data_IF_967784690233
#
_entry.id   IF_967784690233
#
_cell.length_a   1.000
_cell.length_b   1.000
_cell.length_c   1.000
_cell.angle_alpha   90.00
_cell.angle_beta   90.00
_cell.angle_gamma   90.00
#
_symmetry.space_group_name_H-M   'P 1'
#
loop_
_entity.id
_entity.type
_entity.pdbx_description
1 polymer ?
#
# COMPACT_ATOMS: atom_id res chain seq x y z
N UNK A 1 21.26 13.38 -23.05
CA UNK A 1 21.06 11.84 -21.69
C UNK A 1 19.52 12.05 -21.82
N UNK A 2 18.82 10.24 -22.53
CA UNK A 2 17.78 10.01 -22.51
C UNK A 2 17.06 9.77 -20.91
N UNK A 3 16.15 10.94 -20.86
CA UNK A 3 15.09 10.43 -19.80
C UNK A 3 14.48 9.42 -19.75
N UNK A 4 14.46 8.29 -18.91
CA UNK A 4 13.62 7.31 -19.00
C UNK A 4 12.04 7.57 -18.87
N UNK A 5 11.48 7.65 -20.03
CA UNK A 5 9.92 7.81 -20.23
C UNK A 5 8.97 6.80 -19.52
N UNK A 6 9.19 7.34 -18.03
CA UNK A 6 8.38 6.15 -17.27
C UNK A 6 7.00 5.82 -18.32
N UNK A 7 6.93 4.61 -19.19
CA UNK A 7 5.69 3.90 -19.36
C UNK A 7 5.20 3.12 -18.36
N UNK A 8 4.38 3.60 -18.10
CA UNK A 8 3.32 3.47 -16.64
C UNK A 8 2.79 2.26 -17.88
N UNK A 9 3.67 0.82 -17.60
CA UNK A 9 3.07 -0.14 -18.10
C UNK A 9 1.29 -0.11 -17.96
N UNK A 10 0.69 -0.60 -18.95
CA UNK A 10 -0.64 -0.82 -18.45
C UNK A 10 -1.30 -1.83 -17.94
N UNK A 11 -1.72 -1.75 -16.39
CA UNK A 11 -1.61 -3.03 -15.70
C UNK A 11 -3.12 -4.34 -16.53
N UNK A 12 -2.61 -5.05 -16.91
CA UNK A 12 -3.57 -5.69 -17.16
C UNK A 12 -4.77 -5.81 -16.30
N UNK A 13 -5.96 -5.88 -16.73
CA UNK A 13 -6.79 -5.40 -16.43
C UNK A 13 -7.95 -6.50 -15.55
N UNK A 14 -7.40 -7.50 -15.37
CA UNK A 14 -7.19 -8.84 -14.49
C UNK A 14 -6.47 -8.89 -13.50
N UNK A 15 -5.34 -8.21 -13.53
CA UNK A 15 -4.35 -7.72 -12.17
C UNK A 15 -4.55 -6.75 -11.43
N UNK A 16 -5.39 -5.79 -11.88
CA UNK A 16 -5.82 -4.74 -11.38
C UNK A 16 -7.09 -5.31 -10.61
N UNK A 17 -7.86 -5.91 -11.38
CA UNK A 17 -9.22 -6.20 -10.30
C UNK A 17 -8.62 -7.19 -9.49
N UNK A 18 -7.56 -8.16 -9.96
CA UNK A 18 -7.36 -8.83 -8.03
C UNK A 18 -6.61 -8.46 -7.30
N UNK A 19 -6.10 -7.07 -7.78
CA UNK A 19 -5.42 -6.53 -6.32
C UNK A 19 -6.33 -5.63 -5.89
N UNK A 20 -7.75 -4.85 -6.41
CA UNK A 20 -8.90 -4.43 -5.98
C UNK A 20 -9.29 -5.57 -4.85
N UNK A 21 -9.65 -6.31 -5.68
CA UNK A 21 -10.51 -7.39 -4.75
C UNK A 21 -9.33 -8.22 -3.15
N UNK A 22 -8.35 -7.92 -3.46
CA UNK A 22 -7.40 -8.45 -2.22
C UNK A 22 -7.42 -7.24 -1.22
N UNK A 23 -7.22 -5.91 -2.05
CA UNK A 23 -7.01 -4.87 -0.69
C UNK A 23 -8.90 -4.37 -0.47
N UNK A 24 -9.77 -5.13 -0.75
CA UNK A 24 -10.17 -5.27 0.07
C UNK A 24 -10.72 -6.01 0.86
N UNK A 25 -10.41 -7.48 1.07
CA UNK A 25 -10.51 -8.25 1.67
C UNK A 25 -9.65 -7.92 3.12
N UNK A 26 -8.29 -7.47 2.67
CA UNK A 26 -7.31 -6.76 3.47
C UNK A 26 -8.31 -5.88 4.35
N UNK A 27 -8.59 -4.93 4.28
CA UNK A 27 -9.64 -4.29 5.25
C UNK A 27 -10.93 -4.66 5.44
N UNK A 28 -11.82 -5.60 5.15
CA UNK A 28 -12.61 -6.49 5.36
C UNK A 28 -11.81 -6.89 6.91
N UNK A 29 -10.80 -7.68 6.76
CA UNK A 29 -9.96 -8.20 7.97
C UNK A 29 -9.69 -7.18 8.74
N UNK A 30 -9.68 -5.99 8.66
CA UNK A 30 -9.03 -4.88 9.88
C UNK A 30 -8.19 -4.86 9.56
N UNK A 31 -7.07 -5.23 8.36
CA UNK A 31 -5.56 -5.00 7.74
C UNK A 31 -5.65 -3.42 7.71
N UNK A 32 -4.79 -2.74 8.30
CA UNK A 32 -4.60 -1.14 8.10
C UNK A 32 -2.94 -1.01 7.95
N UNK A 33 -2.48 0.16 7.56
CA UNK A 33 -1.06 0.78 8.01
C UNK A 33 -1.76 2.13 8.83
N UNK A 34 -1.21 2.01 10.18
CA UNK A 34 -0.96 3.53 10.87
C UNK A 34 -0.03 5.02 9.88
N UNK A 35 -1.15 5.68 9.89
CA UNK A 35 -0.93 6.72 9.10
C UNK A 35 0.31 7.62 9.43
N UNK A 36 0.72 7.26 10.69
CA UNK A 36 2.19 7.91 11.10
C UNK A 36 3.26 6.84 10.35
N UNK A 37 3.25 5.80 10.50
CA UNK A 37 4.22 4.64 10.03
C UNK A 37 4.08 4.65 8.66
N UNK A 38 3.63 5.25 7.85
CA UNK A 38 3.21 5.68 6.59
C UNK A 38 4.02 7.02 6.40
N UNK A 39 3.87 7.81 7.29
CA UNK A 39 4.39 9.72 7.30
C UNK A 39 6.30 9.64 7.61
N UNK A 40 6.47 8.33 8.56
CA UNK A 40 7.80 8.30 9.08
C UNK A 40 8.90 7.70 7.95
N UNK A 41 7.81 6.77 6.89
CA UNK A 41 8.47 6.25 5.53
C UNK A 41 9.13 6.70 4.64
N UNK A 42 8.18 7.96 4.87
CA UNK A 42 7.99 8.82 3.48
C UNK A 42 8.75 10.01 3.59
N UNK A 43 9.22 10.35 5.05
CA UNK A 43 10.18 11.33 5.80
C UNK A 43 11.43 10.58 5.56
N UNK A 44 11.62 9.22 5.43
CA UNK A 44 13.02 8.61 5.38
C UNK A 44 13.46 9.11 3.86
N UNK A 45 13.06 8.96 3.01
CA UNK A 45 12.90 9.10 1.42
C UNK A 45 14.44 9.43 0.96
N UNK A 46 14.91 9.05 0.06
CA UNK A 46 16.06 9.61 -0.01
C UNK A 46 17.50 9.81 1.19
N UNK A 47 16.84 9.54 2.61
CA UNK A 47 18.12 9.55 3.30
C UNK A 47 18.90 8.48 3.37
N UNK A 48 20.35 8.51 4.59
CA UNK A 48 20.91 7.53 4.68
C UNK A 48 20.28 6.52 5.63
N UNK A 49 19.01 6.58 6.11
CA UNK A 49 18.51 6.21 7.19
C UNK A 49 17.27 5.52 6.67
N UNK A 50 16.90 5.60 4.97
CA UNK A 50 15.76 4.90 4.13
C UNK A 50 15.12 3.86 5.17
N UNK A 51 13.88 4.06 5.74
CA UNK A 51 13.31 2.65 6.00
C UNK A 51 12.22 2.37 5.09
N UNK A 52 11.99 1.16 5.62
CA UNK A 52 11.51 -0.14 4.34
C UNK A 52 10.12 0.52 4.28
N UNK A 53 9.15 -0.18 3.29
CA UNK A 53 7.78 0.42 3.39
C UNK A 53 6.94 -0.33 4.47
N UNK A 54 5.61 0.12 5.03
CA UNK A 54 5.21 -0.36 6.26
C UNK A 54 4.25 -1.28 5.60
N UNK A 55 4.63 -2.30 6.32
CA UNK A 55 3.92 -3.76 6.52
C UNK A 55 2.10 -3.35 6.93
N UNK A 56 1.08 -3.69 6.16
CA UNK A 56 -0.47 -3.94 6.67
C UNK A 56 -0.67 -4.73 8.23
N UNK A 57 -0.95 -3.78 9.63
CA UNK A 57 -1.10 -4.74 10.64
C UNK A 57 -2.40 -4.66 10.94
N UNK A 58 -2.83 -6.11 11.53
CA UNK A 58 -4.24 -6.22 12.42
C UNK A 58 -4.39 -4.90 13.30
N UNK A 59 -5.65 -3.84 12.65
CA UNK A 59 -6.20 -2.93 13.32
C UNK A 59 -7.58 -3.41 14.23
N UNK A 60 -7.04 -3.71 15.81
CA UNK A 60 -8.11 -3.90 16.66
C UNK A 60 -8.85 -3.11 16.80
N UNK A 61 -9.28 -1.63 15.67
CA UNK A 61 -10.51 -0.81 16.14
C UNK A 61 -11.55 -0.89 15.09
N UNK A 62 -11.77 -2.21 14.08
CA UNK A 62 -13.18 -2.65 13.87
C UNK A 62 -13.49 -3.57 13.47
N UNK A 63 -14.41 -3.90 14.14
CA UNK A 63 -15.61 -5.53 13.96
C UNK A 63 -15.05 -5.59 12.15
N UNK A 64 -14.87 -6.41 11.35
CA UNK A 64 -15.37 -6.61 10.04
C UNK A 64 -16.54 -6.14 9.64
N UNK A 65 -16.60 -5.58 8.67
CA UNK A 65 -17.67 -4.93 8.01
C UNK A 65 -18.49 -5.92 7.28
N UNK A 66 -19.94 -6.16 7.60
CA UNK A 66 -20.61 -6.89 7.11
C UNK A 66 -20.70 -7.04 5.48
N UNK A 67 -20.80 -8.24 4.97
CA UNK A 67 -20.35 -8.14 3.53
C UNK A 67 -21.94 -8.03 2.46
#
# INVERSE_FOLDING_TARGET
MVEPEIALIPADDDGLTHAIAEARAQVAAGQMIPLRDVTDWLDSWGTADERPAPSCKQSSLRPPLPI
#
